data_IF_633403223817
#
_entry.id   IF_633403223817
#
_cell.length_a   1.000
_cell.length_b   1.000
_cell.length_c   1.000
_cell.angle_alpha   90.00
_cell.angle_beta   90.00
_cell.angle_gamma   90.00
#
_symmetry.space_group_name_H-M   'P 1'
#
loop_
_entity.id
_entity.type
_entity.pdbx_description
1 polymer ?
#
# COMPACT_ATOMS: atom_id res chain seq x y z
N UNK A 1 8.17 -13.07 -13.57
CA UNK A 1 7.23 -13.01 -12.05
C UNK A 1 5.63 -11.81 -12.28
N UNK A 2 5.14 -11.90 -11.49
CA UNK A 2 3.48 -10.80 -11.92
C UNK A 2 4.43 -9.33 -11.47
N UNK A 3 5.14 -9.56 -10.49
CA UNK A 3 6.26 -8.35 -10.21
C UNK A 3 6.74 -7.26 -11.60
N UNK A 4 7.60 -8.35 -12.10
CA UNK A 4 8.12 -8.20 -13.45
C UNK A 4 7.40 -7.64 -14.56
N UNK A 5 6.04 -8.35 -15.03
CA UNK A 5 5.53 -8.14 -15.55
C UNK A 5 4.64 -6.71 -15.47
N UNK A 6 3.99 -6.52 -14.15
CA UNK A 6 3.62 -5.68 -13.08
C UNK A 6 4.46 -4.11 -13.83
N UNK A 7 5.75 -4.07 -13.58
CA UNK A 7 6.64 -2.84 -13.22
C UNK A 7 7.07 -2.72 -15.48
N UNK A 8 6.92 -3.65 -15.73
CA UNK A 8 6.96 -3.56 -17.14
C UNK A 8 5.51 -2.71 -17.98
N UNK A 9 4.74 -3.27 -17.62
CA UNK A 9 3.28 -2.20 -17.82
C UNK A 9 2.86 -1.43 -17.39
N UNK A 10 3.61 -0.65 -16.32
CA UNK A 10 3.10 0.59 -15.50
C UNK A 10 4.92 1.97 -16.03
N UNK A 11 5.82 1.27 -16.62
CA UNK A 11 7.13 1.79 -16.51
C UNK A 11 8.03 1.97 -15.79
N UNK A 12 7.49 1.68 -14.16
CA UNK A 12 8.00 2.40 -12.80
C UNK A 12 9.02 1.14 -11.90
N UNK A 13 9.18 1.13 -11.22
CA UNK A 13 9.89 -0.05 -10.73
C UNK A 13 8.99 0.35 -8.96
N UNK A 14 8.34 -1.07 -8.57
CA UNK A 14 7.81 -0.69 -6.73
C UNK A 14 9.42 -0.32 -5.99
N UNK A 15 8.83 0.24 -5.38
CA UNK A 15 9.90 1.15 -4.53
C UNK A 15 9.59 0.86 -3.10
N UNK A 16 10.56 1.08 -2.10
CA UNK A 16 10.11 1.01 -0.52
C UNK A 16 10.09 1.99 -0.27
N UNK A 17 8.90 2.05 0.88
CA UNK A 17 8.89 3.43 1.49
C UNK A 17 9.45 4.08 2.35
N UNK A 18 10.34 3.69 3.31
CA UNK A 18 11.17 3.40 4.16
C UNK A 18 12.05 4.74 3.08
N UNK A 19 12.27 5.77 3.56
CA UNK A 19 13.43 6.67 3.07
C UNK A 19 14.53 6.33 3.55
N UNK A 20 15.61 6.71 2.52
CA UNK A 20 17.17 6.79 2.74
C UNK A 20 17.53 7.80 4.24
N UNK A 21 17.08 8.80 4.09
CA UNK A 21 17.25 10.09 4.79
C UNK A 21 15.97 10.41 5.40
N UNK A 22 15.70 10.24 6.53
CA UNK A 22 14.31 10.41 7.53
C UNK A 22 13.82 11.99 7.09
N UNK A 23 14.74 12.77 7.35
CA UNK A 23 14.55 14.41 7.10
C UNK A 23 14.38 14.96 6.07
N UNK A 24 14.31 14.54 4.64
CA UNK A 24 14.29 15.09 3.16
C UNK A 24 13.46 13.64 2.32
N UNK A 25 12.33 13.93 2.15
CA UNK A 25 11.52 12.69 1.56
C UNK A 25 11.83 13.43 -0.30
N UNK A 26 12.46 12.56 -0.81
CA UNK A 26 13.08 12.37 -2.12
C UNK A 26 12.91 11.07 -3.02
N UNK A 27 11.70 11.30 -3.66
CA UNK A 27 10.94 10.32 -4.44
C UNK A 27 12.38 9.75 -5.34
N UNK A 28 13.11 9.99 -6.13
CA UNK A 28 14.05 9.58 -7.24
C UNK A 28 15.47 8.78 -6.01
N UNK A 29 15.70 8.97 -4.89
CA UNK A 29 16.21 8.32 -3.68
C UNK A 29 15.90 6.77 -3.06
N UNK A 30 14.41 6.92 -3.20
CA UNK A 30 13.59 5.52 -2.62
C UNK A 30 14.25 4.43 -3.90
N UNK A 31 14.80 3.65 -3.08
CA UNK A 31 15.40 2.04 -3.37
C UNK A 31 13.99 1.15 -3.96
N UNK A 32 14.26 0.30 -4.97
CA UNK A 32 13.78 -0.82 -4.73
C UNK A 32 12.85 -1.47 -4.00
N UNK A 33 11.95 -1.83 -4.09
CA UNK A 33 11.39 -2.82 -2.81
C UNK A 33 12.08 -4.44 -3.31
N UNK A 34 12.49 -5.32 -1.48
CA UNK A 34 12.94 -6.12 -1.77
C UNK A 34 12.39 -7.53 -2.38
N UNK A 35 12.68 -8.37 -2.62
CA UNK A 35 12.13 -9.54 -2.94
C UNK A 35 10.90 -9.87 -2.00
N UNK A 36 9.85 -9.96 -2.19
CA UNK A 36 8.61 -10.38 -1.45
C UNK A 36 7.83 -11.56 -2.01
N UNK A 37 6.89 -11.68 -1.29
CA UNK A 37 6.08 -12.54 -1.58
C UNK A 37 4.80 -12.07 -2.50
N UNK A 38 4.49 -10.75 -1.73
CA UNK A 38 3.20 -9.87 -2.18
C UNK A 38 4.14 -8.40 -2.06
N UNK A 39 3.12 -7.74 -3.03
CA UNK A 39 3.47 -5.86 -2.76
C UNK A 39 2.21 -5.48 -3.04
N UNK A 40 1.89 -4.04 -2.48
CA UNK A 40 1.13 -3.34 -2.22
C UNK A 40 1.20 -1.61 -2.68
N UNK A 41 1.86 -1.75 -4.08
CA UNK A 41 2.10 -0.21 -4.66
C UNK A 41 1.28 0.35 -5.00
N UNK A 42 1.22 1.78 -5.30
CA UNK A 42 0.49 2.60 -5.35
C UNK A 42 0.38 3.19 -6.50
N UNK A 43 -0.72 2.61 -6.97
CA UNK A 43 -1.61 2.87 -8.78
C UNK A 43 -2.18 4.25 -8.81
N UNK A 44 -2.73 4.70 -8.43
CA UNK A 44 -3.60 5.95 -8.17
C UNK A 44 -3.56 6.70 -7.49
N UNK A 45 -3.26 8.14 -7.39
CA UNK A 45 -3.44 9.12 -6.39
C UNK A 45 -3.71 9.86 -6.63
N UNK A 46 -4.67 10.92 -5.77
CA UNK A 46 -4.83 12.36 -6.13
C UNK A 46 -3.65 12.89 -6.21
N UNK A 47 -4.03 14.16 -6.83
CA UNK A 47 -2.68 15.17 -7.00
C UNK A 47 -1.71 15.40 -5.91
N UNK A 48 -2.56 15.77 -4.67
CA UNK A 48 -1.97 16.06 -3.52
C UNK A 48 -0.99 14.84 -2.54
N UNK A 49 -1.54 13.84 -3.11
CA UNK A 49 -0.82 12.46 -3.14
C UNK A 49 0.15 11.52 -3.79
N UNK A 50 0.42 12.36 -5.13
CA UNK A 50 0.61 11.91 -6.41
C UNK A 50 2.63 11.07 -5.66
N UNK A 51 3.00 12.02 -4.75
CA UNK A 51 4.50 11.49 -4.43
C UNK A 51 4.17 10.11 -4.01
N UNK A 52 3.22 9.19 -2.87
CA UNK A 52 3.13 8.04 -3.14
C UNK A 52 3.10 6.61 -4.39
N UNK A 53 3.02 7.06 -5.53
CA UNK A 53 3.27 6.42 -6.48
C UNK A 53 3.95 5.99 -6.51
N UNK A 54 3.74 4.70 -6.76
CA UNK A 54 5.40 3.31 -7.21
C UNK A 54 5.93 3.02 -5.23
N UNK A 55 5.18 3.19 -4.46
CA UNK A 55 5.41 3.17 -2.98
C UNK A 55 4.26 1.64 -2.81
N UNK A 56 5.45 0.42 -1.97
CA UNK A 56 4.81 -0.66 -1.35
C UNK A 56 4.43 -0.40 0.07
N UNK A 57 3.33 -0.46 0.21
CA UNK A 57 2.63 -0.06 1.83
C UNK A 57 3.08 -0.88 2.11
N UNK A 58 3.33 -2.60 1.86
CA UNK A 58 3.44 -3.19 2.80
C UNK A 58 4.95 -3.15 3.19
N UNK A 59 5.98 -2.33 3.21
CA UNK A 59 7.21 -1.57 3.77
C UNK A 59 7.33 -1.24 4.47
N UNK A 60 6.09 0.01 4.85
CA UNK A 60 5.98 0.58 5.84
C UNK A 60 5.08 0.06 7.19
N UNK A 61 5.24 -0.07 8.38
CA UNK A 61 5.23 -0.85 9.42
C UNK A 61 3.20 -0.70 9.50
N UNK A 62 2.84 0.72 9.96
CA UNK A 62 1.77 1.10 10.37
C UNK A 62 0.85 0.09 9.09
N UNK A 63 1.27 0.98 7.57
CA UNK A 63 0.74 0.74 6.56
C UNK A 63 0.18 -0.61 6.30
N UNK A 64 1.33 -1.45 6.15
CA UNK A 64 1.42 -3.03 6.59
C UNK A 64 0.19 -3.17 7.34
N UNK A 65 0.29 -3.33 8.65
CA UNK A 65 -0.62 -4.21 9.38
C UNK A 65 -1.81 -3.54 8.96
N UNK A 66 -2.18 -2.60 8.75
CA UNK A 66 -3.75 -1.53 8.55
C UNK A 66 -4.06 -2.28 7.13
N UNK A 67 -3.11 -2.77 5.86
CA UNK A 67 -3.48 -2.99 4.76
C UNK A 67 -4.51 -4.73 5.19
N UNK A 68 -2.99 -5.50 5.74
CA UNK A 68 -3.73 -6.99 6.36
C UNK A 68 -4.76 -6.92 7.24
N UNK A 69 -5.01 -6.05 7.93
CA UNK A 69 -6.38 -6.26 8.82
C UNK A 69 -7.64 -5.65 7.98
N UNK A 70 -7.14 -4.62 7.31
CA UNK A 70 -8.51 -4.50 6.11
C UNK A 70 -8.53 -5.25 5.05
N UNK A 71 -8.15 -6.49 4.79
CA UNK A 71 -8.33 -7.45 3.98
C UNK A 71 -9.43 -8.23 4.85
N UNK A 72 -8.68 -8.64 5.93
CA UNK A 72 -8.98 -9.79 6.44
C UNK A 72 -10.50 -9.46 7.32
N UNK A 73 -10.69 -7.97 7.58
CA UNK A 73 -12.08 -7.99 8.11
C UNK A 73 -13.00 -7.42 7.29
N UNK A 74 -12.54 -7.27 5.80
CA UNK A 74 -13.45 -6.49 4.99
C UNK A 74 -14.52 -5.40 5.49
N UNK A 75 -13.58 -4.25 6.29
CA UNK A 75 -14.02 -2.87 6.93
C UNK A 75 -12.87 -2.00 6.60
N UNK A 76 -13.34 -0.38 6.75
CA UNK A 76 -12.27 0.43 7.05
C UNK A 76 -11.57 0.09 8.41
N UNK A 77 -9.90 0.75 8.43
CA UNK A 77 -9.34 0.33 9.73
C UNK A 77 -8.31 1.37 9.42
N UNK A 78 -8.19 1.92 10.86
CA UNK A 78 -7.65 2.93 10.97
C UNK A 78 -5.78 2.79 11.55
N UNK A 79 -4.61 3.26 11.54
CA UNK A 79 -3.81 2.98 11.94
C UNK A 79 -3.74 3.90 13.38
N UNK A 80 -2.97 3.47 14.46
CA UNK A 80 -2.35 4.47 15.23
C UNK A 80 -1.52 6.05 14.69
N UNK A 81 -1.63 7.09 15.24
CA UNK A 81 -1.09 7.98 15.21
C UNK A 81 0.47 8.14 14.81
N UNK A 82 0.96 8.12 13.46
CA UNK A 82 2.18 8.34 12.81
C UNK A 82 2.33 9.29 12.39
N UNK A 83 3.91 9.66 11.86
CA UNK A 83 4.53 10.95 10.73
C UNK A 83 4.18 10.17 9.44
N UNK A 84 3.27 11.04 8.98
CA UNK A 84 3.18 10.56 7.59
C UNK A 84 4.39 11.64 6.41
N UNK A 85 4.33 10.68 5.62
CA UNK A 85 5.59 10.74 4.39
C UNK A 85 5.31 12.11 3.98
N UNK A 86 6.29 12.85 3.51
CA UNK A 86 6.48 14.31 2.87
C UNK A 86 6.23 15.25 3.90
N UNK A 87 5.34 15.19 4.68
CA UNK A 87 4.81 16.09 5.24
C UNK A 87 5.46 16.24 7.05
N UNK A 88 5.78 15.11 7.64
CA UNK A 88 6.27 14.72 8.88
C UNK A 88 5.01 14.93 9.95
N UNK A 89 4.02 15.14 9.73
CA UNK A 89 2.88 15.64 10.31
C UNK A 89 1.97 14.42 10.83
N UNK A 90 1.56 14.68 12.01
CA UNK A 90 1.10 13.10 12.88
C UNK A 90 -0.06 13.58 12.03
N UNK A 91 -0.44 11.85 11.87
CA UNK A 91 -1.70 11.71 11.08
C UNK A 91 -2.43 10.48 11.43
N UNK A 92 -3.32 9.82 11.00
CA UNK A 92 -3.92 8.71 10.53
C UNK A 92 -4.21 7.65 9.25
N UNK A 93 -4.03 7.21 8.85
CA UNK A 93 -4.37 6.11 7.23
C UNK A 93 -5.55 5.47 7.58
N UNK A 94 -6.42 5.62 6.70
CA UNK A 94 -7.90 4.88 6.53
C UNK A 94 -7.35 4.06 5.42
N UNK A 95 -7.70 3.13 5.56
CA UNK A 95 -7.87 2.24 4.51
C UNK A 95 -9.01 0.81 4.18
N UNK A 96 -9.20 0.96 2.81
CA UNK A 96 -10.16 -0.21 2.64
C UNK A 96 -9.46 -0.92 1.99
N UNK A 97 -10.33 -2.40 2.00
CA UNK A 97 -9.50 -3.31 0.78
C UNK A 97 -10.90 -3.40 -0.46
N UNK A 98 -10.38 -3.53 -1.19
CA UNK A 98 -10.79 -3.62 -2.61
C UNK A 98 -11.07 -4.97 -2.99
N UNK A 99 -12.00 -6.02 -2.97
CA UNK A 99 -12.24 -7.35 -3.57
C UNK A 99 -12.60 -7.72 -5.11
N UNK A 100 -12.22 -8.95 -5.33
CA UNK A 100 -12.93 -9.37 -7.04
C UNK A 100 -14.72 -9.62 -6.91
N UNK A 101 -15.24 -8.79 -7.87
CA UNK A 101 -16.61 -8.79 -7.77
C UNK A 101 -17.47 -10.89 -7.20
N UNK A 102 -16.86 -11.35 -7.46
CA UNK A 102 -16.99 -13.19 -7.46
C UNK A 102 -17.29 -13.32 -5.87
N UNK A 103 -16.60 -12.06 -4.93
CA UNK A 103 -16.58 -12.43 -3.19
C UNK A 103 -17.54 -13.03 -2.76
N UNK A 104 -18.41 -14.11 -2.20
CA UNK A 104 -19.51 -14.44 -1.42
C UNK A 104 -20.01 -12.98 -0.14
N UNK A 105 -21.22 -12.99 -0.20
CA UNK A 105 -21.58 -12.27 0.87
C UNK A 105 -21.51 -12.29 2.58
N UNK A 106 -21.48 -13.78 2.69
CA UNK A 106 -20.53 -14.20 3.73
C UNK A 106 -18.90 -14.93 3.59
N UNK A 107 -18.69 -14.19 2.91
CA UNK A 107 -16.73 -14.59 2.84
C UNK A 107 -15.98 -14.64 3.80
N UNK A 108 -15.21 -15.84 4.48
CA UNK A 108 -14.48 -16.09 5.58
C UNK A 108 -13.60 -14.96 5.64
N UNK A 109 -12.34 -14.64 6.58
CA UNK A 109 -10.99 -14.35 6.48
C UNK A 109 -10.35 -14.50 5.30
N UNK A 110 -10.53 -15.73 4.91
CA UNK A 110 -9.01 -16.29 4.34
C UNK A 110 -9.93 -16.32 2.90
N UNK A 111 -10.86 -16.76 2.23
CA UNK A 111 -11.84 -16.14 1.03
C UNK A 111 -11.40 -14.56 0.68
N UNK A 112 -11.40 -13.48 1.71
CA UNK A 112 -11.54 -12.18 1.59
C UNK A 112 -9.92 -11.75 0.89
N UNK A 113 -9.44 -12.77 1.81
CA UNK A 113 -7.60 -12.11 1.41
C UNK A 113 -7.21 -13.06 0.33
N UNK A 114 -8.03 -14.13 -0.62
CA UNK A 114 -7.76 -14.72 -1.74
C UNK A 114 -8.38 -14.06 -2.61
N UNK A 115 -9.57 -13.21 -2.47
CA UNK A 115 -10.31 -12.70 -3.26
C UNK A 115 -9.66 -10.56 -3.19
N UNK A 116 -8.66 -10.49 -2.31
CA UNK A 116 -8.18 -8.95 -2.42
C UNK A 116 -7.78 -8.79 -3.78
N UNK A 117 -8.16 -7.60 -4.28
CA UNK A 117 -7.48 -6.77 -5.72
C UNK A 117 -6.39 -5.91 -5.63
N UNK A 118 -6.75 -4.73 -4.42
CA UNK A 118 -6.16 -3.59 -3.93
C UNK A 118 -6.51 -3.46 -3.11
N UNK A 119 -6.12 -2.09 -2.48
CA UNK A 119 -6.28 -1.16 -1.28
C UNK A 119 -6.55 0.38 -2.02
N UNK A 120 -7.18 0.93 -0.73
CA UNK A 120 -8.24 2.58 -1.29
C UNK A 120 -7.65 2.98 0.39
N UNK A 121 -7.17 4.07 0.67
CA UNK A 121 -6.10 4.67 1.30
C UNK A 121 -6.42 6.40 1.51
N UNK A 122 -6.50 6.89 2.20
CA UNK A 122 -6.49 8.16 2.49
C UNK A 122 -6.61 8.87 4.18
#
# INVERSE_FOLDING_TARGET
SEREQFEKQQGWTIKKMTPVDKDEYNPDELEPSPIQQEYAPVIFAQDTGAHVISLDMLTGKEDRENVMRARELGKGVLTAPFELIKTNRLGVILTFAVYKRDLPSNATPEERIEATDGYLGG
#
